data_IF_517308557873
#
_entry.id   IF_517308557873
#
_cell.length_a   1.000
_cell.length_b   1.000
_cell.length_c   1.000
_cell.angle_alpha   90.00
_cell.angle_beta   90.00
_cell.angle_gamma   90.00
#
_symmetry.space_group_name_H-M   'P 1'
#
loop_
_entity.id
_entity.type
_entity.pdbx_description
1 polymer ?
#
# COMPACT_ATOMS: atom_id res chain seq x y z
N UNK A 1 62.70 -72.99 -29.56
CA UNK A 1 62.58 -71.50 -29.46
C UNK A 1 61.53 -70.98 -28.66
N UNK A 2 61.35 -70.85 -27.09
CA UNK A 2 60.39 -70.72 -26.14
C UNK A 2 59.96 -68.99 -26.09
N UNK A 3 59.41 -68.74 -26.43
CA UNK A 3 58.43 -67.51 -26.79
C UNK A 3 58.38 -66.46 -25.25
N UNK A 4 59.24 -65.70 -24.73
CA UNK A 4 58.89 -65.33 -23.91
C UNK A 4 58.12 -64.35 -23.82
N UNK A 5 56.46 -64.38 -23.39
CA UNK A 5 55.56 -63.21 -23.45
C UNK A 5 55.59 -62.83 -21.93
N UNK A 6 56.04 -61.87 -22.45
CA UNK A 6 56.44 -60.45 -21.06
C UNK A 6 54.71 -60.44 -20.45
N UNK A 7 54.68 -60.74 -19.13
CA UNK A 7 53.18 -60.13 -18.52
C UNK A 7 52.50 -59.27 -18.68
N UNK A 8 51.45 -59.26 -18.89
CA UNK A 8 50.80 -57.87 -19.54
C UNK A 8 50.58 -57.82 -17.78
N UNK A 9 50.75 -56.41 -17.53
CA UNK A 9 50.69 -55.73 -15.83
C UNK A 9 49.10 -55.21 -16.46
N UNK A 10 47.88 -56.03 -15.82
CA UNK A 10 46.40 -55.33 -15.58
C UNK A 10 46.13 -53.57 -15.82
N UNK A 11 46.11 -53.28 -16.46
CA UNK A 11 45.24 -51.53 -15.97
C UNK A 11 44.27 -51.77 -15.15
N UNK A 12 44.22 -51.20 -14.04
CA UNK A 12 42.91 -50.93 -13.39
C UNK A 12 42.25 -49.67 -13.68
N UNK A 13 41.35 -49.38 -14.44
CA UNK A 13 40.53 -48.45 -15.13
C UNK A 13 39.36 -48.01 -13.50
N UNK A 14 39.22 -47.19 -12.93
CA UNK A 14 38.32 -46.43 -11.93
C UNK A 14 37.30 -45.97 -12.65
N UNK A 15 36.25 -46.78 -12.96
CA UNK A 15 35.05 -45.97 -13.62
C UNK A 15 34.00 -45.40 -12.71
N UNK A 16 34.18 -43.90 -12.42
CA UNK A 16 33.42 -43.10 -11.99
C UNK A 16 32.07 -43.17 -12.58
N UNK A 17 31.01 -43.64 -12.30
CA UNK A 17 29.66 -43.59 -13.21
C UNK A 17 28.51 -42.08 -12.30
N UNK A 18 29.36 -41.60 -11.06
CA UNK A 18 28.38 -40.57 -10.50
C UNK A 18 28.32 -39.27 -11.54
N UNK A 19 27.42 -38.81 -11.76
CA UNK A 19 27.43 -37.67 -12.18
C UNK A 19 27.58 -36.38 -11.99
N UNK A 20 28.50 -35.96 -12.41
CA UNK A 20 29.19 -34.72 -11.82
C UNK A 20 28.11 -33.64 -10.78
N UNK A 21 28.88 -33.48 -9.79
CA UNK A 21 27.91 -32.94 -8.55
C UNK A 21 28.06 -31.31 -9.11
N UNK A 22 26.71 -30.74 -9.27
CA UNK A 22 26.31 -29.46 -9.70
C UNK A 22 27.28 -28.35 -8.60
N UNK A 23 28.05 -27.53 -8.67
CA UNK A 23 28.09 -26.58 -7.76
C UNK A 23 28.08 -25.09 -8.65
N UNK A 24 27.03 -25.07 -9.17
CA UNK A 24 26.43 -23.73 -9.62
C UNK A 24 25.46 -23.50 -9.26
N UNK A 25 25.25 -22.18 -8.68
CA UNK A 25 24.32 -21.59 -7.69
C UNK A 25 22.96 -21.41 -8.93
N UNK A 26 21.56 -21.51 -8.45
CA UNK A 26 20.54 -21.09 -8.74
C UNK A 26 20.87 -19.22 -9.55
N UNK A 27 20.08 -19.34 -10.82
CA UNK A 27 19.63 -18.01 -11.21
C UNK A 27 18.47 -17.72 -10.56
N UNK A 28 17.82 -16.70 -9.82
CA UNK A 28 16.86 -16.19 -9.04
C UNK A 28 16.53 -14.71 -9.59
N UNK A 29 15.53 -14.18 -9.80
CA UNK A 29 14.85 -12.70 -9.70
C UNK A 29 13.59 -12.22 -9.11
N UNK A 30 13.22 -11.47 -8.27
CA UNK A 30 11.92 -11.26 -8.12
C UNK A 30 11.34 -10.39 -9.27
N UNK A 31 10.27 -11.06 -9.99
CA UNK A 31 9.24 -10.02 -11.22
C UNK A 31 8.14 -9.39 -10.54
N UNK A 32 7.64 -9.79 -9.62
CA UNK A 32 6.47 -8.64 -8.67
C UNK A 32 6.80 -8.81 -7.44
N UNK A 33 6.58 -7.99 -6.68
CA UNK A 33 5.97 -6.27 -7.04
C UNK A 33 7.33 -5.54 -7.54
N UNK A 34 7.06 -4.78 -8.56
CA UNK A 34 8.22 -3.86 -8.99
C UNK A 34 9.08 -2.87 -7.57
N UNK A 35 10.27 -2.56 -7.49
CA UNK A 35 11.09 -2.49 -6.79
C UNK A 35 10.82 -0.45 -6.88
N UNK A 36 9.83 -0.01 -5.90
CA UNK A 36 9.73 1.22 -5.26
C UNK A 36 8.09 1.38 -5.45
N UNK A 37 7.54 0.11 -5.35
CA UNK A 37 6.12 0.13 -5.54
C UNK A 37 5.27 0.35 -4.81
N UNK A 38 3.88 1.10 -4.52
CA UNK A 38 3.23 1.05 -3.23
C UNK A 38 1.93 -0.20 -3.39
N UNK A 39 1.92 -0.78 -2.06
CA UNK A 39 1.31 -1.36 -2.34
C UNK A 39 0.26 -1.73 -1.27
N UNK A 40 -0.99 -2.86 -1.26
CA UNK A 40 -1.70 -3.06 0.29
C UNK A 40 -2.56 -3.82 -0.19
N UNK A 41 -2.98 -4.89 1.08
CA UNK A 41 -3.67 -5.79 1.06
C UNK A 41 -2.76 -7.03 0.90
N UNK A 42 -3.30 -8.04 -0.12
CA UNK A 42 -3.10 -9.08 -0.44
C UNK A 42 -2.14 -9.00 -1.62
N UNK A 43 -0.31 -8.93 -1.87
CA UNK A 43 0.18 -8.94 -2.81
C UNK A 43 1.25 -10.21 -3.39
N UNK A 44 0.60 -10.65 -4.22
CA UNK A 44 2.21 -12.04 -4.89
C UNK A 44 3.47 -11.30 -5.67
N UNK A 45 3.99 -12.24 -4.43
CA UNK A 45 5.63 -12.10 -4.78
C UNK A 45 5.72 -13.23 -6.13
N UNK A 46 5.42 -12.53 -7.42
CA UNK A 46 6.38 -13.66 -8.21
C UNK A 46 7.76 -13.57 -8.72
N UNK A 47 8.27 -14.91 -8.19
CA UNK A 47 9.50 -15.01 -8.57
C UNK A 47 10.02 -15.87 -9.50
N UNK A 48 11.39 -15.83 -10.87
CA UNK A 48 11.53 -16.43 -11.80
C UNK A 48 13.15 -17.73 -11.21
N UNK A 49 12.72 -18.59 -11.21
CA UNK A 49 14.26 -18.71 -10.68
C UNK A 49 14.51 -20.48 -11.86
N UNK A 50 16.29 -20.26 -12.12
CA UNK A 50 16.15 -21.60 -13.38
C UNK A 50 17.54 -22.00 -12.62
N UNK A 51 18.17 -23.28 -12.54
CA UNK A 51 19.00 -24.17 -12.18
C UNK A 51 19.40 -25.20 -13.02
N UNK A 52 20.20 -25.69 -13.90
CA UNK A 52 20.55 -26.94 -14.51
C UNK A 52 20.56 -27.81 -13.89
N UNK A 53 20.56 -28.45 -12.39
CA UNK A 53 19.81 -29.57 -11.68
C UNK A 53 18.79 -29.48 -11.34
N UNK A 54 18.12 -28.18 -11.16
CA UNK A 54 16.85 -28.07 -10.76
C UNK A 54 16.97 -27.51 -9.47
N UNK A 55 15.39 -26.54 -8.77
CA UNK A 55 15.04 -26.08 -8.29
C UNK A 55 15.04 -26.84 -7.14
N UNK A 56 15.17 -26.52 -5.80
CA UNK A 56 14.47 -27.32 -4.44
C UNK A 56 13.31 -26.91 -4.05
N UNK A 57 14.13 -25.55 -3.67
CA UNK A 57 12.70 -24.67 -3.00
C UNK A 57 13.06 -23.25 -3.15
N UNK A 58 12.25 -22.11 -3.19
CA UNK A 58 12.33 -20.83 -2.82
C UNK A 58 12.23 -20.43 -1.70
N UNK A 59 12.64 -19.64 -0.73
CA UNK A 59 12.64 -19.19 1.01
C UNK A 59 12.72 -17.35 0.20
N UNK A 60 11.55 -16.84 0.67
CA UNK A 60 10.51 -15.74 0.79
C UNK A 60 11.23 -15.10 2.24
N UNK A 61 11.96 -13.70 2.34
CA UNK A 61 11.82 -12.82 4.11
C UNK A 61 11.33 -11.45 3.53
N UNK A 62 10.83 -11.05 4.81
CA UNK A 62 10.17 -9.60 4.42
C UNK A 62 10.90 -9.16 5.79
N UNK A 63 11.51 -7.97 5.82
CA UNK A 63 12.40 -6.96 6.37
C UNK A 63 13.55 -8.27 7.14
N UNK A 64 14.33 -9.04 6.79
CA UNK A 64 15.36 -10.32 6.72
C UNK A 64 14.71 -11.08 7.97
N UNK A 65 13.50 -11.03 7.66
CA UNK A 65 12.49 -12.23 8.41
C UNK A 65 12.20 -13.68 7.33
N UNK A 66 12.40 -14.46 8.07
CA UNK A 66 12.02 -15.94 6.91
C UNK A 66 10.47 -15.93 6.98
N UNK A 67 9.62 -15.65 5.47
CA UNK A 67 7.83 -15.55 6.02
C UNK A 67 7.52 -16.93 5.23
N UNK A 68 7.98 -17.65 4.15
CA UNK A 68 7.75 -18.84 3.41
C UNK A 68 8.46 -19.51 2.77
N UNK A 69 7.88 -20.59 2.45
CA UNK A 69 9.16 -21.40 1.47
C UNK A 69 7.99 -22.65 0.29
N UNK A 70 8.83 -21.98 -0.96
CA UNK A 70 7.89 -22.56 -1.80
C UNK A 70 8.94 -23.38 -2.90
N UNK A 71 8.54 -24.82 -2.91
CA UNK A 71 9.06 -25.99 -3.50
C UNK A 71 8.17 -26.51 -5.15
N UNK A 72 7.14 -25.37 -5.33
CA UNK A 72 6.38 -25.61 -6.55
C UNK A 72 6.04 -24.57 -7.61
N UNK A 73 6.54 -24.98 -8.49
CA UNK A 73 6.37 -24.31 -9.97
C UNK A 73 4.87 -23.66 -10.04
N UNK A 74 4.80 -22.21 -10.26
CA UNK A 74 5.39 -21.40 -10.69
C UNK A 74 5.24 -20.65 -8.75
N UNK A 75 6.76 -20.19 -8.39
CA UNK A 75 7.42 -19.85 -7.30
C UNK A 75 6.38 -18.12 -6.98
N UNK A 76 5.30 -18.20 -6.26
CA UNK A 76 4.20 -17.32 -6.00
C UNK A 76 3.89 -17.42 -4.31
N UNK A 77 4.04 -16.34 -4.02
CA UNK A 77 3.92 -15.83 -2.49
C UNK A 77 2.53 -14.91 -2.08
N UNK A 78 1.97 -15.35 -1.94
CA UNK A 78 0.64 -13.66 -1.67
C UNK A 78 0.93 -13.97 -0.19
N UNK A 79 1.80 -12.69 -0.16
CA UNK A 79 1.80 -12.11 1.08
C UNK A 79 0.66 -10.99 1.55
N UNK A 80 0.23 -10.80 2.99
CA UNK A 80 -0.92 -10.11 3.41
C UNK A 80 0.06 -8.93 3.90
N UNK A 81 -0.06 -7.90 3.51
CA UNK A 81 0.66 -6.22 3.71
C UNK A 81 0.14 -6.06 5.22
N UNK A 82 -0.98 -6.57 5.74
CA UNK A 82 -1.47 -5.93 6.83
C UNK A 82 -1.03 -6.25 7.87
N UNK A 83 0.07 -7.72 8.07
CA UNK A 83 0.56 -7.90 9.08
C UNK A 83 2.31 -7.21 9.48
N UNK A 84 2.09 -6.52 8.54
CA UNK A 84 3.76 -5.58 8.95
C UNK A 84 2.98 -4.09 9.12
N UNK A 85 4.59 -3.33 9.60
CA UNK A 85 3.74 -1.55 9.37
C UNK A 85 3.43 -0.99 8.65
N UNK A 86 2.73 0.05 8.36
CA UNK A 86 1.60 0.97 7.16
C UNK A 86 2.79 1.98 7.31
N UNK A 87 2.70 2.68 6.28
CA UNK A 87 2.82 4.06 5.98
C UNK A 87 4.58 3.50 5.83
N UNK A 88 5.46 2.64 5.30
CA UNK A 88 6.98 2.84 5.40
C UNK A 88 6.93 1.36 4.38
N UNK A 89 8.31 1.74 4.08
CA UNK A 89 8.86 0.98 3.32
C UNK A 89 9.91 -0.53 3.86
N UNK A 90 9.19 -1.55 3.40
CA UNK A 90 9.23 -3.24 3.51
C UNK A 90 10.79 -3.47 2.74
N UNK A 91 11.07 -4.29 2.65
CA UNK A 91 12.45 -5.38 1.90
C UNK A 91 12.01 -6.26 1.82
N UNK A 92 11.66 -6.85 0.39
CA UNK A 92 11.18 -8.11 0.52
C UNK A 92 12.90 -8.46 -0.36
N UNK A 93 13.07 -9.97 -0.11
CA UNK A 93 14.38 -10.72 0.10
C UNK A 93 13.78 -12.34 -0.30
N UNK A 94 14.38 -12.65 -1.35
CA UNK A 94 14.20 -14.23 -2.26
C UNK A 94 15.53 -14.48 -1.98
N UNK A 95 15.82 -16.55 -1.68
CA UNK A 95 16.60 -16.87 -2.04
C UNK A 95 16.12 -18.45 -2.42
N UNK A 96 16.82 -18.68 -3.52
CA UNK A 96 16.71 -20.12 -4.77
C UNK A 96 17.46 -20.78 -4.35
N UNK A 97 17.02 -21.84 -3.66
CA UNK A 97 18.46 -23.12 -3.61
C UNK A 97 17.91 -24.70 -4.26
N UNK A 98 19.08 -24.79 -5.09
CA UNK A 98 19.02 -25.95 -6.28
C UNK A 98 18.87 -27.38 -4.85
N UNK A 99 18.75 -28.50 -6.01
CA UNK A 99 18.65 -29.73 -5.12
C UNK A 99 20.00 -30.53 -4.65
N UNK A 100 21.16 -29.51 -5.01
CA UNK A 100 22.63 -29.77 -4.39
C UNK A 100 22.72 -29.48 -3.12
N UNK A 101 21.87 -27.84 -2.81
CA UNK A 101 22.12 -27.02 -1.72
C UNK A 101 22.94 -25.93 -2.18
N UNK A 102 23.55 -25.69 -3.69
CA UNK A 102 23.70 -24.31 -3.89
C UNK A 102 22.40 -23.34 -3.76
N UNK A 103 23.17 -21.80 -3.49
CA UNK A 103 22.03 -20.54 -2.97
C UNK A 103 22.14 -19.72 -3.76
N UNK A 104 21.41 -19.02 -3.77
CA UNK A 104 21.50 -17.67 -4.80
C UNK A 104 20.44 -16.43 -3.87
N UNK A 105 21.34 -15.33 -3.38
CA UNK A 105 19.93 -14.17 -3.16
C UNK A 105 19.57 -13.21 -4.36
N UNK A 106 18.55 -13.74 -5.05
CA UNK A 106 17.78 -12.21 -5.59
C UNK A 106 18.23 -10.85 -5.27
N UNK A 107 18.44 -10.29 -6.13
CA UNK A 107 18.49 -8.90 -5.56
C UNK A 107 17.53 -8.42 -4.73
N UNK A 108 17.53 -8.15 -3.34
CA UNK A 108 16.31 -7.21 -2.96
C UNK A 108 15.77 -6.38 -3.16
N UNK A 109 14.39 -6.03 -2.92
CA UNK A 109 13.31 -4.63 -3.24
C UNK A 109 12.93 -4.26 -2.00
N UNK A 110 12.53 -2.78 -2.11
CA UNK A 110 11.73 -1.99 -1.24
C UNK A 110 10.27 -1.74 -2.08
N UNK A 111 9.74 -1.95 -1.13
CA UNK A 111 8.29 -1.69 -1.24
C UNK A 111 7.77 -0.51 -0.66
N UNK A 112 6.66 0.27 -0.98
CA UNK A 112 6.13 1.33 0.13
C UNK A 112 4.46 0.27 0.59
N UNK A 113 4.22 0.37 1.66
CA UNK A 113 2.83 -0.58 2.46
C UNK A 113 2.50 0.48 2.59
N UNK A 114 0.77 0.84 2.13
CA UNK A 114 -0.21 1.77 1.98
C UNK A 114 -1.56 1.15 2.53
N UNK A 115 -1.63 0.68 3.92
CA UNK A 115 -2.85 0.03 3.48
C UNK A 115 -4.39 0.62 4.30
N UNK A 116 -3.58 2.03 5.03
CA UNK A 116 -5.15 2.71 5.32
C UNK A 116 -5.03 4.28 4.77
N UNK A 117 -5.56 4.71 4.31
CA UNK A 117 -6.32 6.62 3.84
C UNK A 117 -5.69 6.80 5.52
N UNK A 118 -5.07 7.44 6.04
CA UNK A 118 -4.80 8.41 6.90
C UNK A 118 -4.38 10.21 6.64
N UNK A 119 -4.61 10.28 5.60
CA UNK A 119 -4.70 11.69 4.83
C UNK A 119 -5.79 12.56 4.86
N UNK A 120 -6.01 13.38 6.08
CA UNK A 120 -7.10 14.19 6.62
C UNK A 120 -7.99 14.84 5.03
N UNK A 121 -9.11 15.21 4.51
CA UNK A 121 -9.78 15.81 3.74
C UNK A 121 -9.51 17.32 3.90
N UNK A 122 -9.66 17.87 2.53
CA UNK A 122 -9.26 19.16 2.24
C UNK A 122 -11.35 19.50 2.54
N UNK A 123 -11.72 20.99 2.98
CA UNK A 123 -12.61 21.69 2.85
C UNK A 123 -12.26 23.18 2.98
N UNK A 124 -13.98 23.87 1.84
CA UNK A 124 -13.69 25.33 2.27
C UNK A 124 -14.71 25.85 1.96
N UNK A 125 -15.52 26.75 2.83
CA UNK A 125 -16.89 27.33 2.79
C UNK A 125 -17.04 28.83 1.53
N UNK A 126 -17.62 28.16 0.65
CA UNK A 126 -17.49 29.36 -0.68
C UNK A 126 -18.16 30.36 -0.52
N UNK A 127 -19.28 30.15 0.15
CA UNK A 127 -20.46 31.45 0.32
C UNK A 127 -20.65 30.53 1.79
N UNK A 128 -21.21 31.77 2.48
CA UNK A 128 -21.37 33.42 2.63
C UNK A 128 -19.28 33.43 2.86
N UNK A 129 -18.83 34.57 2.45
CA UNK A 129 -17.60 35.26 2.73
C UNK A 129 -17.53 35.73 4.24
N UNK A 130 -16.20 35.55 4.97
CA UNK A 130 -16.11 36.12 5.92
C UNK A 130 -16.46 37.57 6.19
N UNK A 131 -17.06 38.20 7.15
CA UNK A 131 -17.66 39.39 7.10
C UNK A 131 -18.72 40.04 6.70
N UNK A 132 -19.29 39.09 5.43
CA UNK A 132 -20.98 39.67 4.72
C UNK A 132 -22.11 39.53 6.20
N UNK A 133 -22.64 40.58 5.14
CA UNK A 133 -24.19 41.00 6.23
C UNK A 133 -25.05 40.16 5.38
N UNK A 134 -25.76 39.21 5.71
CA UNK A 134 -26.85 38.47 5.11
C UNK A 134 -28.21 38.62 5.84
N UNK A 135 -29.06 38.39 5.09
CA UNK A 135 -30.49 38.32 5.72
C UNK A 135 -31.04 36.84 4.91
N UNK A 136 -32.23 36.91 5.75
CA UNK A 136 -33.30 35.66 4.57
C UNK A 136 -32.69 34.60 4.27
N UNK A 137 -33.05 33.91 3.48
CA UNK A 137 -32.52 32.68 3.04
C UNK A 137 -30.85 32.72 2.43
N UNK A 138 -30.00 32.01 2.97
CA UNK A 138 -29.05 31.94 2.30
C UNK A 138 -28.39 31.09 2.16
N UNK A 139 -27.68 30.70 0.85
CA UNK A 139 -27.15 29.18 0.35
C UNK A 139 -25.93 28.95 0.92
N UNK A 140 -25.82 28.13 1.98
CA UNK A 140 -24.35 28.42 2.86
C UNK A 140 -23.85 27.00 1.39
N UNK A 141 -22.26 27.51 0.34
CA UNK A 141 -21.66 26.83 -0.95
C UNK A 141 -20.21 26.00 0.37
N UNK A 142 -19.75 24.59 0.23
CA UNK A 142 -18.99 24.32 0.80
C UNK A 142 -18.26 23.20 -0.34
N UNK A 143 -17.12 23.20 -0.54
CA UNK A 143 -16.42 22.90 -1.10
C UNK A 143 -15.47 21.80 -0.39
N UNK A 144 -15.54 20.47 -0.68
CA UNK A 144 -14.44 19.56 -0.17
C UNK A 144 -13.72 18.62 -1.03
N UNK A 145 -12.50 17.72 -0.70
CA UNK A 145 -11.78 16.80 -1.77
C UNK A 145 -10.74 16.29 -0.47
N UNK A 146 -10.82 14.77 -1.46
CA UNK A 146 -9.86 13.63 -0.54
C UNK A 146 -8.87 12.87 -1.47
N UNK A 147 -8.15 12.85 -1.17
CA UNK A 147 -7.25 11.80 -2.19
C UNK A 147 -8.27 10.37 -2.42
N UNK A 148 -8.89 9.44 -1.38
CA UNK A 148 -9.75 8.92 -1.80
C UNK A 148 -11.51 9.26 -1.93
N UNK A 149 -11.97 9.40 -0.77
CA UNK A 149 -13.45 9.89 -1.06
C UNK A 149 -13.74 10.45 0.24
N UNK A 150 -14.63 11.93 -0.10
CA UNK A 150 -14.94 12.41 1.01
C UNK A 150 -16.38 11.90 1.82
N UNK A 151 -16.62 11.14 3.02
CA UNK A 151 -18.20 10.65 3.28
C UNK A 151 -18.97 11.60 3.79
N UNK A 152 -18.78 12.45 4.38
CA UNK A 152 -19.99 13.42 4.57
C UNK A 152 -19.27 14.58 5.22
N UNK A 153 -20.14 15.98 5.28
CA UNK A 153 -19.77 17.17 5.92
C UNK A 153 -20.78 17.43 7.32
N UNK A 154 -20.14 17.64 8.44
CA UNK A 154 -21.60 18.05 9.41
C UNK A 154 -20.76 19.73 9.49
N UNK A 155 -22.24 20.48 9.32
CA UNK A 155 -22.73 21.84 9.14
C UNK A 155 -23.03 22.50 10.79
N UNK A 156 -22.26 23.23 11.49
CA UNK A 156 -23.14 23.81 12.30
C UNK A 156 -22.90 25.36 12.06
N UNK A 157 -24.00 25.77 13.01
CA UNK A 157 -24.09 27.37 13.19
C UNK A 157 -24.24 28.00 14.65
N UNK A 158 -23.06 28.46 15.13
CA UNK A 158 -22.91 29.30 16.84
C UNK A 158 -22.74 27.47 17.80
N UNK A 159 -22.04 26.69 17.17
CA UNK A 159 -21.77 25.41 17.74
C UNK A 159 -23.02 24.35 17.93
N UNK A 160 -24.18 24.71 16.80
CA UNK A 160 -25.73 24.15 16.69
C UNK A 160 -25.31 22.83 15.76
N UNK A 161 -25.42 21.41 15.58
CA UNK A 161 -25.25 21.05 14.53
C UNK A 161 -27.12 21.33 13.81
N UNK A 162 -26.26 21.65 12.19
CA UNK A 162 -27.54 22.15 11.39
C UNK A 162 -27.98 21.02 10.47
N UNK A 163 -27.50 20.31 9.74
CA UNK A 163 -27.07 19.50 8.79
C UNK A 163 -25.94 18.47 8.82
N UNK A 164 -26.03 17.10 7.89
CA UNK A 164 -25.00 16.55 7.71
C UNK A 164 -24.80 16.30 6.02
N UNK A 165 -24.07 16.68 5.39
CA UNK A 165 -24.26 16.64 3.59
C UNK A 165 -23.33 15.34 3.55
N UNK A 166 -24.02 14.68 2.64
CA UNK A 166 -23.61 13.46 2.09
C UNK A 166 -23.00 13.38 0.69
N UNK A 167 -23.81 14.25 0.08
CA UNK A 167 -23.45 14.51 -1.98
C UNK A 167 -23.45 15.59 -2.06
N UNK A 168 -22.41 15.52 -3.15
CA UNK A 168 -21.63 16.92 -3.70
C UNK A 168 -22.74 17.40 -4.40
N UNK A 169 -23.52 18.64 -4.87
CA UNK A 169 -22.51 20.02 -4.37
C UNK A 169 -23.43 19.87 -2.66
N UNK A 170 -22.37 19.70 -1.74
CA UNK A 170 -22.39 20.30 -0.62
C UNK A 170 -23.31 22.00 -0.42
N UNK A 171 -24.68 21.64 -0.35
CA UNK A 171 -25.36 23.04 -0.28
C UNK A 171 -26.31 23.06 0.81
N UNK A 172 -26.07 23.80 1.86
CA UNK A 172 -27.00 23.87 3.05
C UNK A 172 -28.03 25.17 2.76
N UNK A 173 -29.33 25.41 2.62
CA UNK A 173 -30.01 26.84 2.83
C UNK A 173 -30.19 27.17 3.96
N UNK A 174 -29.85 28.02 4.53
CA UNK A 174 -30.02 28.51 5.79
C UNK A 174 -31.06 29.72 6.08
N UNK A 175 -32.03 29.48 6.68
CA UNK A 175 -32.83 30.40 6.79
C UNK A 175 -32.31 31.42 8.27
N UNK A 176 -32.12 32.71 8.30
CA UNK A 176 -31.73 34.09 8.88
C UNK A 176 -32.62 34.33 9.98
N UNK A 177 -34.07 34.20 9.38
CA UNK A 177 -35.30 35.19 10.14
C UNK A 177 -35.47 33.91 11.37
N UNK A 178 -34.97 32.77 11.69
CA UNK A 178 -35.38 32.31 12.53
C UNK A 178 -34.09 32.03 13.65
N UNK A 179 -32.87 33.29 13.31
CA UNK A 179 -32.00 33.38 14.18
C UNK A 179 -32.04 34.55 14.94
N UNK A 180 -30.85 35.22 15.95
CA UNK A 180 -31.05 36.77 16.64
C UNK A 180 -30.72 37.07 15.70
N UNK A 181 -30.89 38.36 15.26
CA UNK A 181 -30.82 39.60 14.60
C UNK A 181 -29.83 40.42 15.01
N UNK A 182 -29.29 41.41 14.19
CA UNK A 182 -28.26 42.25 14.41
C UNK A 182 -26.89 42.14 15.51
N UNK A 183 -26.29 40.91 14.95
CA UNK A 183 -24.94 39.94 15.31
C UNK A 183 -24.44 39.11 14.79
N UNK A 184 -23.52 38.95 15.01
CA UNK A 184 -22.67 38.50 14.62
C UNK A 184 -22.88 36.90 14.74
N UNK A 185 -22.34 35.38 13.49
CA UNK A 185 -23.13 34.40 13.58
C UNK A 185 -21.94 33.17 13.08
N UNK A 186 -21.57 32.52 13.30
CA UNK A 186 -20.45 31.55 13.25
C UNK A 186 -20.55 30.24 12.52
N UNK A 187 -20.36 30.05 11.08
CA UNK A 187 -20.71 29.28 10.55
C UNK A 187 -19.43 27.88 10.52
N UNK A 188 -19.34 26.76 11.06
CA UNK A 188 -18.42 26.19 11.03
C UNK A 188 -18.85 24.63 10.16
N UNK A 189 -17.75 23.76 9.78
CA UNK A 189 -17.76 22.91 8.63
C UNK A 189 -16.49 21.80 9.48
N UNK A 190 -16.76 20.61 9.54
CA UNK A 190 -16.21 19.50 9.34
C UNK A 190 -16.29 18.62 8.48
N UNK A 191 -14.96 18.21 7.93
CA UNK A 191 -15.22 16.86 6.22
C UNK A 191 -14.92 16.21 7.19
N UNK A 192 -15.41 14.86 7.02
CA UNK A 192 -14.99 13.39 6.95
C UNK A 192 -14.83 12.55 5.60
N UNK A 193 -13.62 11.99 5.72
CA UNK A 193 -13.36 11.10 4.56
C UNK A 193 -13.90 9.43 5.18
N UNK A 194 -13.84 9.03 3.92
CA UNK A 194 -14.41 7.59 4.13
C UNK A 194 -13.83 6.50 5.09
N UNK A 195 -12.39 7.17 5.29
CA UNK A 195 -11.33 6.30 6.24
C UNK A 195 -11.84 6.74 7.24
N UNK A 196 -12.56 7.66 7.82
CA UNK A 196 -12.65 8.30 9.22
C UNK A 196 -11.76 9.42 9.81
N UNK A 197 -10.91 9.92 8.46
CA UNK A 197 -9.92 11.04 8.86
C UNK A 197 -11.01 12.36 9.24
N UNK A 198 -9.75 13.29 9.70
CA UNK A 198 -11.26 14.48 9.99
C UNK A 198 -10.39 15.79 9.45
N UNK A 199 -11.22 16.54 8.67
CA UNK A 199 -10.46 17.51 7.80
C UNK A 199 -11.19 18.68 8.36
N UNK A 200 -11.05 19.86 9.44
CA UNK A 200 -11.38 20.74 9.68
C UNK A 200 -11.01 22.23 8.62
N UNK A 201 -12.35 22.95 8.89
CA UNK A 201 -12.38 24.04 7.80
C UNK A 201 -12.70 25.34 8.96
N UNK A 202 -11.87 26.41 7.81
CA UNK A 202 -11.65 27.67 8.35
C UNK A 202 -13.52 28.50 9.09
N UNK A 203 -13.50 28.51 10.00
CA UNK A 203 -14.81 28.67 10.03
C UNK A 203 -15.34 30.35 9.30
N UNK A 204 -16.34 30.50 8.91
CA UNK A 204 -16.53 31.74 8.62
C UNK A 204 -17.94 32.72 9.57
N UNK A 205 -17.21 33.84 9.97
CA UNK A 205 -18.35 34.57 10.95
C UNK A 205 -18.81 35.45 9.69
N UNK A 206 -20.54 35.55 9.46
CA UNK A 206 -21.24 36.62 9.15
C UNK A 206 -22.01 37.56 10.09
N UNK A 207 -22.56 38.89 9.89
CA UNK A 207 -23.74 39.40 10.72
C UNK A 207 -25.05 39.37 9.91
N UNK A 208 -25.94 38.62 10.66
CA UNK A 208 -27.28 38.73 10.36
C UNK A 208 -28.21 40.34 9.99
N UNK A 209 -28.75 40.49 9.51
CA UNK A 209 -29.30 42.51 8.84
C UNK A 209 -30.69 41.90 8.67
N UNK A 210 -31.72 41.43 8.93
CA UNK A 210 -33.00 40.94 8.60
C UNK A 210 -33.92 41.99 8.86
N UNK A 211 -33.63 43.30 8.78
CA UNK A 211 -34.73 44.28 8.11
C UNK A 211 -35.00 45.11 7.17
#
# INVERSE_FOLDING_TARGET
LAGNEAPLNPISVVVDNQPPIDSQPPNVIIMEPAAGQDISGTVDIEVVATDDSGIDYIEYFIDGLSDTIDSIAPYIHSWNTETVEDDMEHIIAVVAYDIQGNSTLATPIAVYVDNFDNVPPLGQIQNPVPGQTVDGVVSIEITASDNEHVSHIELSIDGIARDTLVNSPYIYNWDTTDEADDQDHVISVIVTDSSGNIGFVAPVSVYIDNE
#
